data_IF_365264169489
#
_entry.id   IF_365264169489
#
_cell.length_a   1.000
_cell.length_b   1.000
_cell.length_c   1.000
_cell.angle_alpha   90.00
_cell.angle_beta   90.00
_cell.angle_gamma   90.00
#
_symmetry.space_group_name_H-M   'P 1'
#
loop_
_entity.id
_entity.type
_entity.pdbx_description
1 polymer ?
#
# COMPACT_ATOMS: atom_id res chain seq x y z
N UNK A 1 22.04 -5.66 -0.98
CA UNK A 1 22.09 -4.74 -0.06
C UNK A 1 20.07 -4.34 -0.18
N UNK A 2 19.41 -4.57 1.14
CA UNK A 2 18.51 -4.46 0.88
C UNK A 2 17.74 -3.25 1.30
N UNK A 3 16.93 -2.92 -0.26
CA UNK A 3 16.63 -1.49 -0.55
C UNK A 3 15.09 -1.38 -0.51
N UNK A 4 14.46 -2.14 0.74
CA UNK A 4 13.19 -1.95 1.22
C UNK A 4 13.21 -1.34 2.51
N UNK A 5 12.39 -0.44 2.23
CA UNK A 5 11.88 0.50 3.47
C UNK A 5 10.42 -0.08 4.04
N UNK A 6 10.21 0.00 5.21
CA UNK A 6 8.67 -0.21 5.75
C UNK A 6 7.81 0.92 6.62
N UNK A 7 7.09 1.41 5.53
CA UNK A 7 6.61 2.30 5.47
C UNK A 7 5.21 2.34 6.18
N UNK A 8 4.25 3.21 6.82
CA UNK A 8 3.52 3.41 7.51
C UNK A 8 2.50 4.12 6.57
N UNK A 9 1.12 3.02 6.34
CA UNK A 9 -0.14 4.09 5.25
C UNK A 9 -0.76 4.99 6.05
N UNK A 10 -0.53 6.19 5.86
CA UNK A 10 -1.12 7.31 6.21
C UNK A 10 -3.01 8.11 6.06
N UNK A 11 -2.61 7.54 4.81
CA UNK A 11 -4.32 7.74 4.33
C UNK A 11 -4.02 7.30 2.75
N UNK A 12 -5.61 6.10 2.70
CA UNK A 12 -5.87 4.92 1.58
C UNK A 12 -7.23 5.46 1.17
N UNK A 13 -7.42 5.21 0.10
CA UNK A 13 -8.66 5.36 -0.65
C UNK A 13 -9.91 4.22 0.00
N UNK A 14 -10.81 3.92 0.38
CA UNK A 14 -12.05 3.68 0.40
C UNK A 14 -12.27 2.83 -0.24
N UNK A 15 -11.78 1.52 -0.92
CA UNK A 15 -11.93 0.57 -1.49
C UNK A 15 -13.83 0.39 -1.73
N UNK A 16 -14.52 1.12 -3.13
CA UNK A 16 -15.50 1.15 -3.27
C UNK A 16 -16.17 -0.41 -3.00
N UNK A 17 -16.71 -1.06 -2.21
CA UNK A 17 -17.48 -2.25 -2.06
C UNK A 17 -18.30 -2.87 -3.14
N UNK A 18 -18.50 -2.48 -4.36
CA UNK A 18 -19.17 -2.30 -5.66
C UNK A 18 -19.31 -4.07 -6.11
N UNK A 19 -19.68 -4.74 -5.43
CA UNK A 19 -20.68 -6.30 -5.89
C UNK A 19 -19.20 -6.62 -6.65
N UNK A 20 -17.87 -6.89 -7.40
CA UNK A 20 -17.16 -7.78 -7.90
C UNK A 20 -16.09 -8.22 -7.09
N UNK A 21 -16.13 -9.25 -7.11
CA UNK A 21 -15.05 -10.40 -6.11
C UNK A 21 -13.50 -10.20 -7.21
N UNK A 22 -13.08 -8.96 -7.76
CA UNK A 22 -11.88 -8.84 -8.10
C UNK A 22 -11.39 -8.27 -7.10
N UNK A 23 -9.73 -8.94 -7.47
CA UNK A 23 -8.66 -8.02 -5.96
C UNK A 23 -8.50 -6.74 -7.11
N UNK A 24 -8.79 -6.01 -6.58
CA UNK A 24 -8.34 -4.54 -7.30
C UNK A 24 -7.34 -3.61 -6.08
N UNK A 25 -6.44 -3.38 -6.79
CA UNK A 25 -5.46 -2.76 -6.33
C UNK A 25 -5.83 -1.25 -5.73
N UNK A 26 -6.11 -0.62 -4.71
CA UNK A 26 -6.38 0.90 -4.48
C UNK A 26 -4.56 1.73 -4.26
N UNK A 27 -5.36 2.72 -4.37
CA UNK A 27 -4.15 4.20 -3.82
C UNK A 27 -4.38 4.13 -2.49
N UNK A 28 -3.02 4.14 -2.00
CA UNK A 28 -2.67 4.23 -0.77
C UNK A 28 -1.45 5.58 -0.86
N UNK A 29 -2.00 6.19 0.16
CA UNK A 29 -0.57 7.17 0.96
C UNK A 29 0.56 6.92 1.81
N UNK A 30 1.66 6.99 1.27
CA UNK A 30 2.48 6.13 3.12
C UNK A 30 2.98 7.57 3.86
N UNK A 31 3.50 7.24 4.66
CA UNK A 31 4.01 8.50 5.57
C UNK A 31 4.99 9.45 4.61
N UNK A 32 5.50 9.22 3.62
CA UNK A 32 6.46 9.73 2.90
C UNK A 32 5.69 10.64 1.99
N UNK A 33 4.36 10.24 1.60
CA UNK A 33 3.32 10.97 1.05
C UNK A 33 3.69 10.58 0.03
N UNK A 34 4.44 9.57 -0.72
CA UNK A 34 4.44 8.67 -1.87
C UNK A 34 2.74 7.95 -1.97
N UNK A 35 2.36 8.39 -3.20
CA UNK A 35 1.27 7.19 -3.43
C UNK A 35 1.52 5.85 -4.28
N UNK A 36 1.24 4.90 -3.87
CA UNK A 36 1.45 3.66 -4.38
C UNK A 36 0.23 2.53 -4.49
N UNK A 37 0.17 1.79 -5.53
CA UNK A 37 -0.97 0.77 -5.27
C UNK A 37 -1.06 -0.06 -4.40
N UNK A 38 -1.73 -0.24 -3.86
CA UNK A 38 -1.83 -1.53 -3.02
C UNK A 38 -2.96 -2.30 -2.99
N UNK A 39 -2.93 -3.39 -2.41
CA UNK A 39 -4.13 -4.26 -2.27
C UNK A 39 -5.11 -4.17 -1.50
N UNK A 40 -6.36 -3.81 -1.73
CA UNK A 40 -7.83 -3.90 -1.30
C UNK A 40 -7.81 -3.94 0.42
N UNK A 41 -7.09 -4.67 1.38
CA UNK A 41 -6.95 -5.42 2.70
C UNK A 41 -6.04 -4.57 3.44
N UNK A 42 -5.03 -3.73 2.86
CA UNK A 42 -4.33 -2.81 3.03
C UNK A 42 -5.38 -1.49 4.30
N UNK A 43 -5.16 -1.85 5.29
CA UNK A 43 -5.92 -0.36 5.67
C UNK A 43 -5.15 1.29 6.01
N UNK A 44 -5.27 2.37 6.39
CA UNK A 44 -5.03 3.33 7.45
C UNK A 44 -4.08 3.24 8.40
N UNK A 45 -2.74 2.97 8.80
CA UNK A 45 -2.01 2.52 10.13
C UNK A 45 -1.25 1.35 9.78
N UNK A 46 -1.68 0.65 8.42
CA UNK A 46 -0.58 -1.14 8.25
C UNK A 46 0.42 -0.26 7.64
N UNK A 47 1.51 -1.00 8.18
CA UNK A 47 2.91 -1.41 7.86
C UNK A 47 3.11 -2.29 6.50
N UNK A 48 3.52 -1.50 5.70
CA UNK A 48 4.19 -1.79 4.30
C UNK A 48 5.22 -1.41 3.58
N UNK A 49 6.24 -3.19 3.08
CA UNK A 49 7.34 -2.79 3.04
C UNK A 49 7.04 -2.46 0.79
N UNK A 50 8.37 -1.37 1.11
CA UNK A 50 8.58 -0.72 -0.33
C UNK A 50 9.74 -0.91 -0.85
N UNK A 51 9.94 -1.34 -2.52
CA UNK A 51 10.97 -0.51 -2.91
C UNK A 51 11.51 0.97 -2.94
N UNK A 52 12.11 1.22 -2.27
CA UNK A 52 12.85 2.53 -2.53
C UNK A 52 13.43 2.68 -4.22
N UNK A 53 13.92 2.08 -4.67
CA UNK A 53 14.71 2.11 -5.99
C UNK A 53 13.19 2.19 -7.27
N UNK A 54 12.12 1.09 -6.81
CA UNK A 54 11.24 1.24 -7.79
C UNK A 54 9.93 1.71 -7.33
N UNK A 55 9.46 2.33 -5.83
CA UNK A 55 8.62 2.90 -5.55
C UNK A 55 7.50 1.60 -5.51
N UNK A 56 7.73 0.49 -5.31
CA UNK A 56 6.52 -0.23 -5.77
C UNK A 56 6.53 -0.89 -4.33
N UNK A 57 4.87 -1.40 -3.94
CA UNK A 57 4.77 -2.56 -2.89
C UNK A 57 5.57 -3.90 -2.85
N UNK A 58 5.98 -4.21 -2.15
CA UNK A 58 6.38 -5.44 -2.26
C UNK A 58 5.41 -6.68 -0.87
N UNK A 59 5.53 -6.22 -0.06
CA UNK A 59 4.88 -6.94 1.07
C UNK A 59 4.39 -6.38 2.34
N UNK A 60 3.35 -6.95 2.69
CA UNK A 60 2.90 -6.04 4.29
C UNK A 60 3.50 -6.50 5.25
N UNK A 61 4.41 -5.73 6.16
CA UNK A 61 4.92 -5.96 7.37
C UNK A 61 3.69 -6.31 8.26
N UNK A 62 3.28 -7.52 8.66
CA UNK A 62 2.95 -7.89 9.82
C UNK A 62 3.47 -8.19 11.29
#
# INVERSE_FOLDING_TARGET
MPITVELAVIETDPGFKGDTATAGNKSAKLETGLTIQVPLFINEGDVIKVDTRTGTYLERSS
#
